data_IF_910470742741
#
_entry.id   IF_910470742741
#
_cell.length_a   1.000
_cell.length_b   1.000
_cell.length_c   1.000
_cell.angle_alpha   90.00
_cell.angle_beta   90.00
_cell.angle_gamma   90.00
#
_symmetry.space_group_name_H-M   'P 1'
#
loop_
_entity.id
_entity.type
_entity.pdbx_description
1 polymer ?
#
# COMPACT_ATOMS: atom_id res chain seq x y z
N UNK A 1 21.60 1.59 -9.92
CA UNK A 1 21.20 2.97 -9.53
C UNK A 1 21.04 3.71 -10.96
N UNK A 2 21.97 4.58 -11.37
CA UNK A 2 21.99 5.52 -12.02
C UNK A 2 21.39 5.26 -13.23
N UNK A 3 22.12 3.60 -13.95
CA UNK A 3 20.72 4.03 -15.07
C UNK A 3 19.60 2.92 -14.66
N UNK A 4 19.38 3.10 -13.74
CA UNK A 4 17.66 2.88 -13.54
C UNK A 4 16.51 3.72 -13.21
N UNK A 5 17.45 4.94 -12.50
CA UNK A 5 16.81 5.98 -11.87
C UNK A 5 16.38 7.23 -13.73
N UNK A 6 17.04 6.64 -14.25
CA UNK A 6 17.62 7.78 -15.58
C UNK A 6 15.85 6.99 -16.73
N UNK A 7 16.20 5.62 -16.67
CA UNK A 7 15.23 4.82 -17.38
C UNK A 7 14.20 4.79 -16.65
N UNK A 8 13.44 5.02 -15.10
CA UNK A 8 12.80 5.60 -14.74
C UNK A 8 12.14 6.84 -15.15
N UNK A 9 13.37 7.61 -14.98
CA UNK A 9 12.71 8.97 -15.38
C UNK A 9 12.22 9.34 -17.01
N UNK A 10 12.58 8.68 -17.85
CA UNK A 10 11.98 8.65 -19.18
C UNK A 10 10.62 7.94 -18.73
N UNK A 11 10.72 6.78 -18.28
CA UNK A 11 9.26 5.94 -18.42
C UNK A 11 8.18 7.53 -17.67
N UNK A 12 8.69 8.41 -16.93
CA UNK A 12 7.45 9.03 -16.01
C UNK A 12 7.65 9.83 -16.91
N UNK A 13 8.36 10.34 -17.95
CA UNK A 13 8.20 11.87 -18.81
C UNK A 13 7.43 11.23 -20.11
N UNK A 14 7.39 9.52 -20.17
CA UNK A 14 6.40 9.23 -21.85
C UNK A 14 4.96 9.66 -20.80
N UNK A 15 4.84 8.87 -19.47
CA UNK A 15 3.60 8.60 -18.77
C UNK A 15 2.81 9.94 -18.14
N UNK A 16 3.64 11.24 -18.40
CA UNK A 16 3.52 12.50 -18.75
C UNK A 16 2.32 13.18 -19.45
N UNK A 17 3.42 12.36 -20.59
CA UNK A 17 2.88 13.16 -22.28
C UNK A 17 1.65 12.43 -22.07
N UNK A 18 1.89 10.75 -22.34
CA UNK A 18 0.25 10.50 -22.51
C UNK A 18 -0.63 11.15 -21.82
N UNK A 19 -0.51 11.43 -20.32
CA UNK A 19 -1.55 11.65 -19.92
C UNK A 19 -1.98 13.36 -19.91
N UNK A 20 -1.03 13.98 -20.95
CA UNK A 20 -1.18 15.77 -21.26
C UNK A 20 -2.07 15.00 -22.56
N UNK A 21 -2.16 14.15 -23.56
CA UNK A 21 -2.19 13.76 -24.74
C UNK A 21 -3.71 13.10 -24.54
N UNK A 22 -4.17 12.74 -23.35
CA UNK A 22 -5.51 12.18 -22.98
C UNK A 22 -6.18 13.22 -22.15
N UNK A 23 -5.58 14.49 -21.61
CA UNK A 23 -6.37 15.70 -20.96
C UNK A 23 -7.02 16.50 -21.76
N UNK A 24 -5.61 16.90 -22.37
CA UNK A 24 -6.09 18.39 -23.52
C UNK A 24 -6.94 17.55 -24.85
N UNK A 25 -6.38 16.19 -24.73
CA UNK A 25 -7.43 15.54 -26.02
C UNK A 25 -9.27 15.46 -25.84
N UNK A 26 -9.21 15.29 -24.30
CA UNK A 26 -10.76 15.16 -23.94
C UNK A 26 -11.53 16.67 -23.72
N UNK A 27 -10.65 17.30 -23.37
CA UNK A 27 -10.84 18.97 -23.45
C UNK A 27 -11.40 19.50 -24.52
N UNK A 28 -11.03 19.44 -25.79
CA UNK A 28 -10.50 19.83 -27.12
C UNK A 28 -11.73 18.76 -27.68
N UNK A 29 -12.37 17.96 -27.20
CA UNK A 29 -13.57 16.78 -27.71
C UNK A 29 -13.25 15.95 -28.45
N UNK A 30 -11.82 15.10 -28.44
CA UNK A 30 -11.49 14.52 -29.40
C UNK A 30 -11.97 13.04 -29.13
N UNK A 31 -12.25 12.14 -30.10
CA UNK A 31 -12.35 10.24 -29.55
C UNK A 31 -11.33 9.90 -28.90
N UNK A 32 -11.67 8.92 -27.78
CA UNK A 32 -10.54 7.80 -27.17
C UNK A 32 -9.95 6.81 -28.54
N UNK A 33 -10.40 7.07 -29.40
CA UNK A 33 -9.53 6.13 -30.10
C UNK A 33 -8.33 7.18 -31.11
N UNK A 34 -8.99 8.31 -31.41
CA UNK A 34 -7.97 8.93 -32.03
C UNK A 34 -6.72 9.41 -30.87
N UNK A 35 -6.93 9.82 -29.96
CA UNK A 35 -5.86 9.95 -28.28
C UNK A 35 -5.16 8.59 -28.15
N UNK A 36 -5.65 7.67 -28.59
CA UNK A 36 -4.94 6.36 -28.69
C UNK A 36 -4.05 6.21 -29.85
N UNK A 37 -4.57 6.45 -30.63
CA UNK A 37 -3.64 7.07 -32.05
C UNK A 37 -2.17 7.52 -31.97
N UNK A 38 -2.86 8.86 -31.15
CA UNK A 38 -1.51 9.57 -31.04
C UNK A 38 -0.33 9.28 -29.94
N UNK A 39 -0.82 8.70 -28.73
CA UNK A 39 -0.24 7.92 -27.79
C UNK A 39 0.57 7.21 -28.44
N UNK A 40 0.14 6.06 -29.35
CA UNK A 40 0.94 4.96 -30.16
C UNK A 40 2.06 5.59 -30.94
N UNK A 41 1.31 6.59 -31.57
CA UNK A 41 2.87 7.40 -32.48
C UNK A 41 3.49 8.00 -31.92
N UNK A 42 3.36 8.31 -30.91
CA UNK A 42 4.40 9.02 -29.19
C UNK A 42 5.33 7.41 -29.11
N UNK A 43 4.27 6.81 -28.42
CA UNK A 43 5.47 5.54 -27.88
C UNK A 43 6.25 4.77 -28.94
N UNK A 44 5.86 4.74 -30.09
CA UNK A 44 6.64 3.58 -31.26
C UNK A 44 8.09 4.35 -31.75
N UNK A 45 8.65 3.43 -31.51
CA UNK A 45 10.09 3.39 -31.67
C UNK A 45 10.09 4.18 -33.80
N UNK A 46 11.30 4.57 -33.68
CA UNK A 46 11.53 4.91 -35.10
C UNK A 46 11.38 3.88 -36.72
N UNK A 47 12.03 2.92 -35.89
CA UNK A 47 12.09 1.45 -37.08
C UNK A 47 10.38 1.33 -37.49
N UNK A 48 9.34 1.00 -36.47
CA UNK A 48 8.37 0.52 -36.68
C UNK A 48 7.78 1.66 -37.03
N UNK A 49 8.00 2.78 -37.11
CA UNK A 49 6.88 4.39 -37.34
C UNK A 49 7.25 4.28 -38.82
N UNK A 50 8.74 3.97 -39.14
CA UNK A 50 8.97 4.18 -40.69
C UNK A 50 8.02 3.22 -42.06
N UNK A 51 7.04 2.08 -41.39
CA UNK A 51 5.96 1.45 -42.15
C UNK A 51 4.99 1.84 -42.25
N UNK A 52 4.36 2.92 -40.78
CA UNK A 52 3.38 3.60 -41.16
C UNK A 52 3.02 4.51 -42.46
N UNK A 53 1.74 4.52 -43.16
CA UNK A 53 1.58 5.78 -44.31
C UNK A 53 2.43 6.93 -43.86
N UNK A 54 2.65 7.67 -44.20
CA UNK A 54 3.26 9.39 -43.83
C UNK A 54 2.00 9.79 -43.75
N UNK A 55 0.88 9.90 -44.94
CA UNK A 55 -0.30 10.94 -44.29
C UNK A 55 -0.70 10.65 -42.85
N UNK A 56 -0.69 9.88 -42.48
CA UNK A 56 -0.58 8.89 -41.06
C UNK A 56 -0.01 9.73 -40.02
N UNK A 57 1.56 9.31 -40.35
CA UNK A 57 2.68 10.00 -39.37
C UNK A 57 2.43 11.37 -38.94
N UNK A 58 2.25 12.79 -40.44
CA UNK A 58 1.99 13.92 -40.42
C UNK A 58 0.69 14.42 -39.31
N UNK A 59 -0.47 13.65 -39.90
CA UNK A 59 -1.64 13.83 -39.19
C UNK A 59 -1.72 13.70 -37.58
N UNK A 60 -1.25 12.52 -37.45
CA UNK A 60 -0.79 12.39 -35.81
C UNK A 60 0.10 13.21 -35.19
N UNK A 61 1.57 13.65 -36.24
CA UNK A 61 2.28 14.56 -35.12
C UNK A 61 1.83 16.28 -35.01
N UNK A 62 0.67 16.38 -36.24
CA UNK A 62 0.29 17.47 -36.13
C UNK A 62 -0.85 17.61 -34.96
N UNK A 63 -1.75 16.18 -34.69
CA UNK A 63 -2.55 16.53 -33.44
C UNK A 63 -1.88 16.24 -32.19
N UNK A 64 -0.44 15.92 -31.87
CA UNK A 64 0.68 15.05 -31.18
C UNK A 64 0.95 17.09 -30.70
N UNK A 65 1.36 17.69 -31.64
CA UNK A 65 1.43 19.49 -31.52
C UNK A 65 0.27 20.65 -30.90
N UNK A 66 -0.83 20.24 -31.34
CA UNK A 66 -1.73 21.10 -31.28
C UNK A 66 -2.04 20.32 -29.31
N UNK A 67 -2.00 19.15 -29.14
CA UNK A 67 -2.52 18.68 -27.81
C UNK A 67 -1.16 18.62 -26.44
N UNK A 68 0.00 18.62 -27.33
CA UNK A 68 1.39 18.62 -26.45
C UNK A 68 2.27 20.35 -27.12
N UNK A 69 2.05 20.86 -26.43
CA UNK A 69 2.97 22.39 -27.01
C UNK A 69 4.22 22.27 -26.29
N UNK A 70 5.36 23.00 -27.40
CA UNK A 70 6.78 22.93 -26.46
C UNK A 70 6.79 23.42 -25.16
N UNK A 71 5.91 24.17 -24.70
CA UNK A 71 6.06 24.47 -23.50
C UNK A 71 5.33 23.43 -22.38
N UNK A 72 4.30 22.78 -22.81
CA UNK A 72 4.17 21.19 -22.02
C UNK A 72 5.61 20.50 -21.55
N UNK A 73 6.59 20.60 -23.07
CA UNK A 73 7.28 19.71 -23.37
C UNK A 73 8.30 20.22 -22.33
N UNK A 74 8.74 21.27 -22.46
CA UNK A 74 9.61 22.29 -21.41
C UNK A 74 9.28 22.11 -19.68
N UNK A 75 7.76 21.99 -19.35
CA UNK A 75 7.66 21.50 -18.12
C UNK A 75 7.87 20.59 -17.46
N UNK A 76 7.61 19.40 -18.21
CA UNK A 76 7.40 18.24 -18.28
C UNK A 76 9.14 17.66 -18.30
N UNK A 77 9.71 18.44 -18.94
CA UNK A 77 11.67 17.78 -18.83
C UNK A 77 11.76 18.58 -17.54
N UNK A 78 11.70 19.82 -17.09
CA UNK A 78 11.74 20.37 -16.17
C UNK A 78 11.64 19.62 -14.29
N UNK A 79 10.17 19.41 -14.61
CA UNK A 79 9.52 18.20 -13.57
C UNK A 79 10.73 17.09 -13.66
N UNK A 80 10.91 16.38 -14.91
CA UNK A 80 11.78 15.15 -14.45
C UNK A 80 12.88 15.33 -13.89
N UNK A 81 13.76 16.18 -14.43
CA UNK A 81 14.77 16.90 -13.86
C UNK A 81 14.95 17.24 -12.26
N UNK A 82 13.53 17.77 -11.65
CA UNK A 82 13.75 17.94 -9.77
C UNK A 82 13.50 16.53 -9.49
N UNK A 83 12.67 15.47 -10.38
CA UNK A 83 12.49 13.87 -9.74
C UNK A 83 13.86 13.38 -9.67
N UNK A 84 14.75 13.86 -10.91
CA UNK A 84 16.36 13.25 -10.04
C UNK A 84 17.21 13.71 -9.12
N UNK A 85 16.94 14.83 -8.69
CA UNK A 85 16.87 15.82 -7.84
C UNK A 85 16.64 15.33 -6.36
N UNK A 86 15.53 14.76 -6.89
CA UNK A 86 14.72 14.19 -5.09
C UNK A 86 13.22 14.41 -5.10
N UNK A 87 12.91 15.76 -5.97
CA UNK A 87 11.54 16.37 -5.93
C UNK A 87 10.86 16.33 -6.89
N UNK A 88 9.60 15.10 -6.77
CA UNK A 88 8.62 14.75 -7.92
C UNK A 88 7.63 15.48 -7.54
N UNK A 89 7.21 17.18 -6.87
CA UNK A 89 6.45 17.24 -6.68
C UNK A 89 5.82 18.16 -7.75
N UNK A 90 6.35 18.24 -8.80
CA UNK A 90 5.65 19.14 -10.21
C UNK A 90 5.25 17.21 -11.13
N UNK A 91 5.88 16.47 -10.63
CA UNK A 91 5.34 15.71 -11.93
C UNK A 91 4.71 14.97 -11.62
N UNK A 92 3.77 14.44 -9.98
CA UNK A 92 2.87 13.60 -9.60
C UNK A 92 1.39 14.54 -10.01
N UNK A 93 1.17 15.45 -10.58
CA UNK A 93 0.05 15.53 -11.39
C UNK A 93 -0.01 14.79 -12.57
N UNK A 94 1.02 14.58 -13.05
CA UNK A 94 0.95 13.59 -14.26
C UNK A 94 0.80 12.33 -14.27
N UNK A 95 1.35 11.74 -13.15
CA UNK A 95 1.63 10.50 -13.23
C UNK A 95 0.52 9.73 -12.05
N UNK A 96 -0.40 8.87 -12.50
CA UNK A 96 -1.36 8.09 -12.40
C UNK A 96 -1.31 6.70 -11.15
N UNK A 97 -0.11 5.97 -11.79
CA UNK A 97 0.56 4.91 -10.69
C UNK A 97 0.90 5.38 -9.80
N UNK A 98 0.39 5.17 -8.56
CA UNK A 98 1.16 5.03 -7.37
C UNK A 98 1.68 3.58 -6.85
N UNK A 99 2.65 3.80 -5.64
CA UNK A 99 3.38 2.84 -5.42
C UNK A 99 3.43 2.97 -4.00
N UNK A 100 2.82 1.79 -3.20
CA UNK A 100 2.58 1.82 -1.69
C UNK A 100 3.64 1.03 -1.17
N UNK A 101 4.55 1.04 0.30
CA UNK A 101 5.00 -0.15 1.37
C UNK A 101 4.06 -0.58 2.46
N UNK A 102 3.43 -1.77 2.42
CA UNK A 102 3.21 -1.91 3.77
C UNK A 102 3.83 -3.22 4.11
N UNK A 103 3.82 -3.05 5.58
CA UNK A 103 4.43 -3.76 6.61
C UNK A 103 4.22 -4.83 7.25
N UNK A 104 4.61 -5.88 7.44
CA UNK A 104 3.79 -7.08 7.85
C UNK A 104 4.65 -7.98 8.43
N UNK A 105 4.61 -9.26 9.10
CA UNK A 105 5.00 -10.61 9.41
C UNK A 105 5.49 -11.73 8.50
N UNK A 106 6.38 -12.79 8.28
CA UNK A 106 6.37 -13.77 7.31
C UNK A 106 5.62 -14.67 8.66
N UNK A 107 4.57 -15.06 8.54
CA UNK A 107 3.81 -16.44 9.11
C UNK A 107 4.84 -17.90 8.83
N UNK A 108 5.38 -18.24 9.65
CA UNK A 108 6.50 -19.53 9.85
C UNK A 108 6.61 -20.08 8.38
N UNK A 109 7.62 -20.63 8.25
CA UNK A 109 7.48 -21.93 7.11
C UNK A 109 7.28 -23.00 7.84
N UNK A 110 5.98 -23.40 6.95
CA UNK A 110 5.30 -24.36 7.08
C UNK A 110 6.49 -25.46 6.22
N UNK A 111 6.49 -26.80 6.58
CA UNK A 111 7.38 -27.61 5.99
C UNK A 111 7.39 -27.88 4.85
N UNK A 112 6.32 -27.64 3.98
CA UNK A 112 5.43 -28.17 3.14
C UNK A 112 5.08 -26.57 1.94
N UNK A 113 5.73 -24.89 1.88
CA UNK A 113 5.17 -24.45 1.62
C UNK A 113 6.11 -23.24 1.84
N UNK A 114 6.30 -22.23 0.81
CA UNK A 114 6.68 -20.90 0.90
C UNK A 114 6.20 -20.17 1.99
N UNK A 115 7.17 -19.58 3.18
CA UNK A 115 6.96 -19.13 4.03
C UNK A 115 5.75 -17.31 3.89
N UNK A 116 4.56 -17.70 4.46
CA UNK A 116 3.57 -16.58 3.98
C UNK A 116 3.61 -15.36 4.78
N UNK A 117 3.41 -14.05 3.52
CA UNK A 117 3.48 -13.13 4.45
C UNK A 117 1.70 -12.54 5.07
N UNK A 118 2.45 -11.78 5.78
CA UNK A 118 0.97 -11.93 6.86
C UNK A 118 0.84 -9.58 7.04
N UNK A 119 -0.29 -9.45 6.34
CA UNK A 119 -0.22 -7.57 6.75
C UNK A 119 -0.03 -7.62 8.84
N UNK A 120 0.13 -6.81 8.68
CA UNK A 120 -0.15 -5.88 10.73
C UNK A 120 -1.45 -6.35 10.56
N UNK A 121 -1.84 -6.26 12.09
CA UNK A 121 -3.29 -5.82 12.59
C UNK A 121 -4.00 -4.80 11.60
N UNK A 122 -5.14 -4.89 10.93
CA UNK A 122 -6.22 -4.06 10.87
C UNK A 122 -6.23 -2.87 11.52
N UNK A 123 -6.60 -2.65 12.78
CA UNK A 123 -6.36 -1.74 13.68
C UNK A 123 -5.09 -0.83 13.66
N UNK A 124 -3.66 -1.34 13.87
CA UNK A 124 -2.31 -0.78 13.81
C UNK A 124 -1.61 -1.08 12.45
N UNK A 125 -1.83 -0.56 10.98
CA UNK A 125 -1.27 -1.12 9.47
C UNK A 125 -0.41 -0.23 10.35
N UNK A 126 0.69 -0.74 9.31
CA UNK A 126 2.14 0.09 9.54
C UNK A 126 2.59 0.54 8.15
N UNK A 127 2.44 1.76 6.96
CA UNK A 127 3.04 1.78 5.48
C UNK A 127 4.05 2.54 5.82
N UNK A 128 5.48 2.23 4.86
CA UNK A 128 6.05 3.35 4.42
C UNK A 128 5.75 4.45 3.81
N UNK A 129 6.09 5.88 3.65
CA UNK A 129 5.54 6.83 2.77
C UNK A 129 6.91 7.91 2.38
N UNK A 130 6.66 8.42 1.62
CA UNK A 130 8.19 9.43 1.03
C UNK A 130 8.55 10.36 2.61
N UNK A 131 7.44 10.73 3.08
CA UNK A 131 7.73 11.48 4.19
C UNK A 131 8.09 10.37 5.87
N UNK A 132 7.92 9.01 5.69
CA UNK A 132 8.48 8.01 6.95
C UNK A 132 7.33 7.44 6.79
N UNK A 133 7.63 6.53 8.37
CA UNK A 133 6.32 5.69 8.58
C UNK A 133 4.51 6.21 8.96
N UNK A 134 3.94 5.70 8.55
CA UNK A 134 2.20 6.19 8.53
C UNK A 134 1.74 4.53 9.28
N UNK A 135 1.54 5.43 10.32
CA UNK A 135 0.30 3.79 11.63
C UNK A 135 -0.99 4.26 10.99
N UNK A 136 -1.60 4.22 9.56
CA UNK A 136 -2.98 4.84 9.45
C UNK A 136 -2.49 4.19 7.85
N UNK A 137 -3.81 3.78 7.20
CA UNK A 137 -3.91 3.57 5.68
C UNK A 137 -3.77 5.19 5.48
N UNK A 138 -2.93 5.02 4.02
CA UNK A 138 -2.67 6.26 3.00
C UNK A 138 -4.08 6.59 2.39
N UNK A 139 -4.10 8.09 2.86
CA UNK A 139 -5.17 8.63 2.50
C UNK A 139 -5.63 9.95 1.55
N UNK A 140 -4.15 10.52 1.12
CA UNK A 140 -3.55 11.34 -0.17
C UNK A 140 -2.89 10.45 -1.00
N UNK A 141 -2.58 11.66 -1.90
CA UNK A 141 -1.86 10.88 -2.97
C UNK A 141 -0.14 10.99 -2.78
N UNK A 142 -0.20 12.20 -1.63
CA UNK A 142 1.21 12.55 -0.95
C UNK A 142 1.73 11.35 0.01
N UNK A 143 0.98 10.79 0.54
CA UNK A 143 1.21 9.11 0.90
C UNK A 143 2.12 7.94 0.53
N UNK A 144 1.77 8.32 -0.76
CA UNK A 144 2.20 7.52 -1.61
C UNK A 144 3.19 7.55 -2.47
N UNK A 145 4.40 6.60 -2.71
CA UNK A 145 5.30 6.84 -4.01
C UNK A 145 5.25 7.16 -5.01
N UNK A 146 5.87 7.53 -6.08
CA UNK A 146 5.27 7.85 -7.18
C UNK A 146 5.56 6.73 -8.17
N UNK A 147 6.96 5.62 -7.83
CA UNK A 147 7.20 4.46 -8.27
C UNK A 147 8.02 3.52 -6.99
N UNK A 148 8.25 2.17 -7.87
CA UNK A 148 8.75 1.39 -6.96
C UNK A 148 10.36 1.49 -6.82
N UNK A 149 10.90 2.27 -7.42
CA UNK A 149 12.37 2.96 -7.19
C UNK A 149 12.25 4.05 -5.77
N UNK A 150 11.64 4.72 -5.81
CA UNK A 150 11.42 5.76 -4.60
C UNK A 150 11.53 4.51 -3.40
N UNK A 151 10.24 3.94 -3.23
CA UNK A 151 9.93 3.33 -2.32
C UNK A 151 11.05 2.34 -1.95
N UNK A 152 11.84 1.78 -3.11
CA UNK A 152 12.95 0.66 -2.81
C UNK A 152 13.97 1.86 -1.67
N UNK A 153 14.77 2.90 -2.50
CA UNK A 153 15.43 3.73 -1.48
C UNK A 153 15.00 3.86 -0.80
N UNK A 154 13.96 4.62 -0.26
CA UNK A 154 13.36 4.54 1.36
C UNK A 154 13.58 3.19 1.61
N UNK A 155 13.22 2.34 1.38
CA UNK A 155 13.55 1.11 1.89
C UNK A 155 14.91 0.86 2.54
N UNK A 156 15.96 0.93 1.82
CA UNK A 156 17.32 0.38 1.74
C UNK A 156 17.65 1.97 3.23
N UNK A 157 17.56 2.70 2.91
CA UNK A 157 18.08 3.96 3.99
C UNK A 157 17.11 3.39 5.18
N UNK A 158 15.98 3.06 5.95
CA UNK A 158 15.60 2.57 6.60
C UNK A 158 15.97 1.47 7.31
N UNK A 159 16.39 0.67 6.56
CA UNK A 159 17.37 -0.74 6.55
C UNK A 159 18.56 -0.71 6.95
N UNK A 160 19.07 0.64 6.65
CA UNK A 160 20.49 0.89 7.18
C UNK A 160 20.57 1.50 7.96
N UNK A 161 21.64 0.99 9.52
CA UNK A 161 21.89 1.02 10.75
C UNK A 161 22.20 2.90 10.35
N UNK A 162 21.89 3.93 11.12
CA UNK A 162 21.61 3.39 12.32
C UNK A 162 19.91 3.52 12.57
N UNK A 163 19.24 3.76 11.80
CA UNK A 163 18.20 4.48 10.87
C UNK A 163 16.90 3.11 11.60
N UNK A 164 18.23 1.58 11.72
CA UNK A 164 16.94 0.30 11.42
C UNK A 164 16.06 0.28 12.46
N UNK A 165 14.91 0.18 11.16
CA UNK A 165 13.95 -0.96 12.19
C UNK A 165 14.08 -2.16 12.31
N UNK A 166 14.06 -2.59 13.85
CA UNK A 166 14.47 -3.85 14.57
C UNK A 166 14.11 -4.94 13.32
N UNK A 167 15.10 -5.60 12.65
CA UNK A 167 15.49 -6.10 11.09
C UNK A 167 14.60 -7.23 11.46
N UNK A 168 14.57 -8.09 12.21
CA UNK A 168 14.34 -9.49 12.34
C UNK A 168 13.11 -9.92 12.45
N UNK A 169 11.87 -8.60 12.42
CA UNK A 169 10.35 -8.97 12.92
C UNK A 169 9.58 -8.06 11.94
N UNK A 170 9.81 -7.64 11.07
CA UNK A 170 8.87 -6.64 10.29
C UNK A 170 9.74 -6.81 8.62
N UNK A 171 8.75 -7.62 7.83
CA UNK A 171 8.61 -8.19 6.27
C UNK A 171 8.07 -6.60 5.97
N UNK A 172 8.28 -6.58 4.23
CA UNK A 172 7.47 -5.61 3.80
C UNK A 172 6.87 -6.49 2.57
N UNK A 173 6.09 -5.92 1.38
CA UNK A 173 5.48 -5.99 0.37
C UNK A 173 5.34 -4.84 -0.49
N UNK A 174 5.52 -4.42 -1.55
CA UNK A 174 5.36 -3.55 -1.97
C UNK A 174 3.94 -4.10 -3.32
N UNK A 175 3.40 -2.57 -3.62
CA UNK A 175 1.77 -2.84 -3.90
C UNK A 175 1.93 -1.63 -5.56
N UNK A 176 1.90 -2.27 -6.31
CA UNK A 176 1.72 -1.25 -7.63
C UNK A 176 1.03 -1.71 -8.32
N UNK A 177 -0.15 -0.81 -8.29
CA UNK A 177 -0.43 0.20 -8.59
C UNK A 177 -1.47 0.08 -7.12
N UNK A 178 -0.87 1.18 -6.44
CA UNK A 178 -1.62 1.46 -5.35
C UNK A 178 -2.86 2.70 -5.69
N UNK A 179 -3.93 2.63 -5.60
CA UNK A 179 -4.97 2.77 -5.64
C UNK A 179 -5.58 3.58 -4.97
N UNK A 180 -5.53 4.83 -4.20
CA UNK A 180 -6.97 5.43 -3.36
C UNK A 180 -7.90 5.23 -3.14
N UNK A 181 -8.87 4.98 -2.44
CA UNK A 181 -10.08 4.64 -2.16
C UNK A 181 -10.44 2.78 -3.16
N UNK A 182 -9.45 1.98 -3.28
CA UNK A 182 -9.69 1.13 -4.40
C UNK A 182 -8.73 -0.25 -3.73
N UNK A 183 -8.86 -1.60 -3.93
CA UNK A 183 -8.12 -2.63 -3.37
C UNK A 183 -7.80 -2.63 -2.33
N UNK A 184 -6.16 -2.83 -2.31
CA UNK A 184 -5.70 -2.55 -0.90
C UNK A 184 -5.81 -1.21 0.30
N UNK A 185 -5.51 0.20 -0.68
CA UNK A 185 -5.62 0.98 0.23
C UNK A 185 -6.79 1.84 -0.78
N UNK A 186 -8.32 1.66 0.46
CA UNK A 186 -9.29 2.13 0.18
C UNK A 186 -10.34 1.16 0.26
N UNK A 187 -9.66 -0.26 -0.40
CA UNK A 187 -10.89 -1.30 -0.17
C UNK A 187 -11.63 -1.36 1.33
N UNK A 188 -12.45 -2.60 1.07
CA UNK A 188 -12.97 -3.29 2.51
C UNK A 188 -12.88 -3.08 3.78
N UNK A 189 -11.29 -3.23 3.63
CA UNK A 189 -10.24 -3.50 5.46
C UNK A 189 -10.41 -1.44 5.88
N UNK A 190 -9.83 -0.93 4.31
CA UNK A 190 -9.92 0.42 4.99
C UNK A 190 -11.11 1.00 5.37
N UNK A 191 -12.31 0.90 4.49
CA UNK A 191 -13.59 1.49 5.00
C UNK A 191 -13.94 1.05 6.49
N UNK A 192 -13.86 -0.20 7.21
CA UNK A 192 -13.95 -0.99 8.23
C UNK A 192 -13.13 -0.33 8.87
N UNK A 193 -11.68 -0.05 8.57
CA UNK A 193 -10.66 1.01 9.59
C UNK A 193 -11.50 2.66 9.85
N UNK A 194 -12.16 2.58 8.79
CA UNK A 194 -12.12 4.21 8.63
C UNK A 194 -13.39 4.52 9.97
N UNK A 195 -14.35 3.28 9.81
CA UNK A 195 -15.66 3.63 10.82
C UNK A 195 -15.27 2.87 12.34
N UNK A 196 -14.43 1.63 12.35
CA UNK A 196 -13.90 1.49 13.77
C UNK A 196 -12.75 1.64 14.22
N UNK A 197 -11.62 2.52 13.41
CA UNK A 197 -10.57 2.73 14.14
C UNK A 197 -10.35 4.58 13.90
N UNK A 198 -10.46 4.52 12.65
CA UNK A 198 -10.25 6.20 12.40
C UNK A 198 -10.91 7.07 13.71
N UNK A 199 -10.44 8.44 14.28
CA UNK A 199 -11.16 9.36 14.92
C UNK A 199 -11.92 8.63 16.03
N UNK A 200 -11.45 7.59 16.33
CA UNK A 200 -12.35 6.95 17.57
C UNK A 200 -10.83 6.95 18.48
N UNK A 201 -11.03 7.76 19.21
CA UNK A 201 -10.35 7.57 20.74
C UNK A 201 -10.35 6.23 21.00
N UNK A 202 -9.62 5.63 20.69
CA UNK A 202 -9.38 4.15 21.21
C UNK A 202 -8.74 3.77 23.25
N UNK A 203 -9.45 5.12 23.78
CA UNK A 203 -10.48 4.85 24.89
C UNK A 203 -11.34 4.03 25.29
N UNK A 204 -11.90 3.41 24.71
CA UNK A 204 -12.25 2.11 25.01
C UNK A 204 -10.91 1.43 25.26
N UNK A 205 -10.91 1.41 26.60
CA UNK A 205 -10.01 0.65 27.58
C UNK A 205 -10.47 -1.12 26.79
N UNK A 206 -9.21 -1.45 26.12
CA UNK A 206 -9.10 -2.92 26.80
C UNK A 206 -9.27 -3.11 27.90
N UNK A 207 -10.39 -3.62 28.08
CA UNK A 207 -11.30 -3.58 29.49
C UNK A 207 -9.83 -4.30 29.99
N UNK A 208 -9.55 -4.03 31.41
CA UNK A 208 -8.05 -4.27 32.17
C UNK A 208 -8.11 -5.75 31.94
N UNK A 209 -7.24 -6.27 32.40
CA UNK A 209 -7.04 -7.49 32.28
C UNK A 209 -8.12 -8.70 33.39
N UNK A 210 -8.11 -7.33 34.63
CA UNK A 210 -9.29 -7.57 35.71
C UNK A 210 -10.60 -7.38 35.41
N UNK A 211 -10.82 -6.37 34.47
CA UNK A 211 -12.41 -5.80 34.10
C UNK A 211 -12.73 -7.35 33.34
N UNK A 212 -12.06 -7.82 32.57
CA UNK A 212 -12.29 -8.96 31.75
C UNK A 212 -12.45 -9.99 32.32
N UNK A 213 -11.64 -10.00 33.42
CA UNK A 213 -12.01 -11.34 34.29
C UNK A 213 -13.34 -11.20 35.53
N UNK A 214 -13.18 -9.85 35.52
CA UNK A 214 -14.51 -9.67 36.17
C UNK A 214 -15.95 -10.21 35.54
N UNK A 215 -15.42 -9.99 33.72
CA UNK A 215 -17.10 -10.40 33.14
C UNK A 215 -16.94 -11.95 33.02
N UNK A 216 -15.74 -12.61 33.21
CA UNK A 216 -15.59 -14.06 32.94
C UNK A 216 -15.92 -14.81 34.33
N UNK A 217 -15.71 -14.15 35.70
CA UNK A 217 -16.44 -14.30 36.81
C UNK A 217 -17.38 -14.74 36.86
N UNK A 218 -18.42 -13.36 36.70
CA UNK A 218 -19.83 -13.22 36.89
C UNK A 218 -20.55 -13.78 35.55
N UNK A 219 -20.13 -14.06 34.41
CA UNK A 219 -20.90 -14.70 33.24
C UNK A 219 -20.13 -15.67 32.51
N UNK A 220 -19.31 -16.19 33.23
CA UNK A 220 -18.25 -17.16 32.45
C UNK A 220 -17.97 -16.88 30.81
N UNK A 221 -17.77 -17.95 30.07
CA UNK A 221 -16.71 -17.72 29.12
C UNK A 221 -18.30 -17.49 27.63
N UNK A 222 -19.47 -17.95 28.25
CA UNK A 222 -20.19 -17.46 27.34
C UNK A 222 -20.55 -15.63 27.25
N UNK A 223 -20.12 -14.90 28.70
CA UNK A 223 -20.33 -13.34 28.85
C UNK A 223 -19.28 -13.04 27.68
N UNK A 224 -17.79 -13.75 28.13
CA UNK A 224 -17.21 -13.29 27.63
C UNK A 224 -17.18 -13.35 25.66
N UNK A 225 -17.86 -14.61 25.61
CA UNK A 225 -18.14 -14.85 23.82
C UNK A 225 -19.42 -13.91 23.35
N UNK A 226 -20.13 -13.31 24.26
CA UNK A 226 -21.06 -11.93 23.57
C UNK A 226 -20.45 -11.26 23.82
N UNK A 227 -19.24 -10.58 24.06
CA UNK A 227 -18.42 -9.42 23.86
C UNK A 227 -17.51 -9.33 22.46
N UNK A 228 -17.04 -10.34 22.77
CA UNK A 228 -15.50 -10.43 21.52
C UNK A 228 -15.67 -11.79 20.98
N UNK A 229 -14.76 -12.17 19.91
CA UNK A 229 -15.13 -13.24 18.85
C UNK A 229 -14.01 -14.70 20.10
N UNK A 230 -14.01 -15.87 19.47
CA UNK A 230 -13.98 -17.10 20.13
C UNK A 230 -12.57 -17.17 20.32
N UNK A 231 -11.42 -16.51 19.16
CA UNK A 231 -10.37 -16.28 19.25
C UNK A 231 -10.11 -15.69 20.01
N UNK A 232 -10.49 -14.23 20.29
CA UNK A 232 -9.94 -13.50 21.42
C UNK A 232 -10.01 -13.73 22.80
N UNK A 233 -11.00 -14.45 23.25
CA UNK A 233 -11.75 -14.99 24.42
C UNK A 233 -10.93 -16.29 24.64
N UNK A 234 -10.22 -17.20 23.97
CA UNK A 234 -9.43 -18.64 24.01
C UNK A 234 -8.12 -17.35 24.29
N UNK A 235 -7.47 -16.19 23.90
CA UNK A 235 -6.53 -15.88 24.31
C UNK A 235 -6.54 -15.29 25.98
N UNK A 236 -7.62 -14.50 26.18
CA UNK A 236 -8.03 -13.68 27.55
C UNK A 236 -8.03 -15.42 28.38
N UNK A 237 -8.57 -16.04 28.11
CA UNK A 237 -8.56 -17.31 28.82
C UNK A 237 -7.50 -18.08 29.62
N UNK A 238 -6.48 -18.07 28.21
CA UNK A 238 -5.14 -18.41 28.70
C UNK A 238 -4.28 -17.54 29.31
N UNK A 239 -4.36 -15.67 29.43
CA UNK A 239 -4.21 -14.63 29.45
C UNK A 239 -4.74 -14.76 31.14
N UNK A 240 -5.39 -14.98 31.58
CA UNK A 240 -6.20 -15.26 33.41
C UNK A 240 -5.30 -16.07 33.56
N UNK A 241 -4.99 -17.61 33.26
CA UNK A 241 -4.36 -18.40 33.78
C UNK A 241 -2.81 -18.07 34.24
N UNK A 242 -2.22 -17.36 32.85
CA UNK A 242 -0.84 -16.85 32.91
C UNK A 242 -0.36 -16.16 33.77
N UNK A 243 -1.51 -15.31 34.45
CA UNK A 243 -1.37 -14.15 35.24
C UNK A 243 -1.88 -14.37 36.72
N UNK A 244 -2.17 -15.80 36.93
CA UNK A 244 -2.62 -16.79 37.95
C UNK A 244 -4.29 -15.69 38.16
N UNK A 245 -4.75 -15.76 37.27
CA UNK A 245 -6.13 -15.51 37.89
C UNK A 245 -7.00 -16.67 37.83
N UNK A 246 -8.19 -16.63 38.29
CA UNK A 246 -8.99 -17.71 38.23
C UNK A 246 -9.97 -17.91 37.40
N UNK A 247 -9.41 -19.79 36.92
CA UNK A 247 -9.90 -20.18 35.31
C UNK A 247 -10.93 -21.17 35.89
N UNK A 248 -12.19 -21.66 35.04
CA UNK A 248 -12.79 -22.91 35.60
C UNK A 248 -11.90 -23.73 34.58
N UNK A 249 -11.75 -25.27 35.71
CA UNK A 249 -11.34 -26.03 34.86
C UNK A 249 -11.49 -26.41 33.13
N UNK A 250 -12.87 -26.73 33.31
CA UNK A 250 -13.34 -27.10 32.11
C UNK A 250 -13.28 -26.25 31.07
N UNK A 251 -12.99 -24.59 30.80
CA UNK A 251 -12.50 -23.59 30.21
C UNK A 251 -11.22 -23.78 29.66
N UNK A 252 -10.23 -24.20 30.74
CA UNK A 252 -8.74 -24.64 30.68
C UNK A 252 -8.65 -25.78 29.75
N UNK A 253 -9.36 -26.94 30.06
CA UNK A 253 -8.94 -28.24 29.60
C UNK A 253 -9.56 -28.58 27.82
N UNK A 254 -10.48 -27.05 27.76
CA UNK A 254 -11.01 -26.97 26.19
C UNK A 254 -9.87 -26.42 25.37
N UNK A 255 -8.68 -25.37 25.84
CA UNK A 255 -7.67 -24.98 25.60
C UNK A 255 -6.31 -26.21 25.23
N UNK A 256 -7.26 -27.09 24.29
CA UNK A 256 -6.29 -28.25 23.46
C UNK A 256 -5.92 -27.41 22.85
N UNK A 257 -4.91 -27.16 22.85
CA UNK A 257 -3.73 -26.63 21.62
C UNK A 257 -3.93 -27.26 20.52
N UNK A 258 -4.19 -26.72 18.88
CA UNK A 258 -4.66 -27.64 17.90
C UNK A 258 -3.40 -28.88 17.05
N UNK A 259 -2.75 -29.36 17.89
CA UNK A 259 -1.95 -30.61 18.17
C UNK A 259 -1.66 -31.18 19.38
N UNK A 260 -3.10 -31.25 20.26
CA UNK A 260 -3.08 -32.21 21.18
C UNK A 260 -2.15 -32.23 22.58
N UNK A 261 -1.56 -31.15 23.02
CA UNK A 261 -0.60 -31.53 24.09
C UNK A 261 -1.65 -30.86 24.90
N UNK A 262 -2.26 -31.52 26.48
CA UNK A 262 -2.44 -30.70 27.66
C UNK A 262 -1.12 -29.90 28.11
N UNK A 263 -1.96 -28.76 28.46
CA UNK A 263 -0.84 -27.47 29.14
C UNK A 263 -0.76 -27.78 30.58
N UNK A 264 0.19 -28.14 30.53
CA UNK A 264 1.01 -28.79 31.71
C UNK A 264 0.67 -27.69 33.01
N UNK A 265 0.74 -28.20 33.92
CA UNK A 265 0.24 -27.12 35.21
C UNK A 265 1.46 -26.33 35.68
#
# INVERSE_FOLDING_TARGET
MNKEINAQAERHKREAICSLIAANGIAQGYKPRTLRDVEQWYLLPSEPLCLAPKAWQEKMAGLFDQLVTAAHMQQIDSAVALYLEGDDSELRPYIKRRTCVEFGTITGRGSYGPPGWRARKFSDPLYLTPAGFLRAYPEKDEDLFIDSTQAQLALDFYRSPPNGIDREKLDYSIFQPAVLGRGRIGGKAYQRWLKEVKGQSYTEPRRSLEESHGIYQASGREGLEKLYSRGYVFALIRKFNAEGLAVKKEDFDRIVHPRGYPATA
#
